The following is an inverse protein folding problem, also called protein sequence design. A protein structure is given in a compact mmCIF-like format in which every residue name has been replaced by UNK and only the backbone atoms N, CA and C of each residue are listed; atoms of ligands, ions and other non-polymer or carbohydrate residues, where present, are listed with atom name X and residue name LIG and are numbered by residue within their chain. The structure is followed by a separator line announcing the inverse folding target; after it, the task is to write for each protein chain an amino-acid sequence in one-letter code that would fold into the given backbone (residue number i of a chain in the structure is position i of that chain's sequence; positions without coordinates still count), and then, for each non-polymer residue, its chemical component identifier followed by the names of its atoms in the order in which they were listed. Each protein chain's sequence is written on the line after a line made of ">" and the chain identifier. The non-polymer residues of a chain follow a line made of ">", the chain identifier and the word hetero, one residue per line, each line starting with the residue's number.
data_IF_116838427997
#
_entry.id   IF_116838427997
#
_cell.length_a   1.000
_cell.length_b   1.000
_cell.length_c   1.000
_cell.angle_alpha   90.00
_cell.angle_beta   90.00
_cell.angle_gamma   90.00
#
_symmetry.space_group_name_H-M   'P 1'
#
loop_
_entity.id
_entity.type
_entity.pdbx_description
1 polymer ?
#
# COMPACT_ATOMS: atom_id res chain seq x y z
N UNK A 1 12.35 -4.42 13.04
CA UNK A 1 12.13 -4.88 11.80
C UNK A 1 12.20 -4.18 10.44
N UNK A 2 11.12 -3.21 10.76
CA UNK A 2 10.98 -2.20 9.50
C UNK A 2 12.35 -0.86 9.10
N UNK A 3 12.80 -0.81 9.91
CA UNK A 3 13.85 -0.28 9.82
C UNK A 3 15.16 -0.97 8.58
N UNK A 4 15.06 -2.65 9.03
CA UNK A 4 15.64 -3.26 8.11
C UNK A 4 15.58 -3.31 6.51
N UNK A 5 14.39 -3.47 6.53
CA UNK A 5 13.97 -3.88 5.10
C UNK A 5 13.95 -2.12 4.55
N UNK A 6 13.80 -1.40 4.94
CA UNK A 6 13.64 -0.20 4.68
C UNK A 6 15.17 0.29 4.16
N UNK A 7 15.98 -0.12 5.17
CA UNK A 7 17.54 -0.07 4.71
C UNK A 7 18.09 -0.71 3.71
N UNK A 8 17.54 -1.78 3.80
CA UNK A 8 17.83 -2.91 2.20
C UNK A 8 17.02 -2.13 1.14
N UNK A 9 16.09 -1.79 0.61
CA UNK A 9 15.56 -0.79 -0.36
C UNK A 9 16.41 0.16 -0.72
N UNK A 10 16.59 0.61 0.31
CA UNK A 10 17.66 2.12 -0.13
C UNK A 10 18.72 1.41 0.00
N UNK A 11 19.44 1.04 0.29
CA UNK A 11 20.83 0.17 -0.28
C UNK A 11 20.65 -0.60 -1.64
N UNK A 12 19.79 -1.37 -1.96
CA UNK A 12 18.94 -1.76 -3.61
C UNK A 12 18.81 -0.23 -4.59
N UNK A 13 18.40 0.86 -4.05
CA UNK A 13 18.90 1.90 -5.18
C UNK A 13 20.06 2.65 -5.03
N UNK A 14 21.00 2.31 -3.95
CA UNK A 14 22.18 3.20 -4.08
C UNK A 14 23.17 2.17 -4.89
N UNK A 15 23.26 0.92 -5.14
CA UNK A 15 23.57 -0.25 -5.40
C UNK A 15 23.06 0.32 -7.52
N UNK A 16 21.96 0.09 -7.36
CA UNK A 16 21.16 0.25 -8.53
C UNK A 16 22.28 1.97 -9.34
N UNK A 17 22.04 2.65 -8.60
CA UNK A 17 23.01 3.98 -9.00
C UNK A 17 24.47 3.80 -9.33
N UNK A 18 25.17 3.12 -8.56
CA UNK A 18 26.35 3.03 -8.85
C UNK A 18 26.84 2.39 -10.16
N UNK A 19 25.52 0.88 -10.31
CA UNK A 19 25.74 0.22 -11.50
C UNK A 19 25.55 1.00 -13.03
N UNK A 20 24.48 2.04 -12.92
CA UNK A 20 24.33 2.96 -13.25
C UNK A 20 25.63 3.85 -14.33
N UNK A 21 26.04 4.41 -13.30
CA UNK A 21 27.06 5.12 -12.99
C UNK A 21 28.61 4.62 -13.81
N UNK A 22 28.85 3.30 -13.46
CA UNK A 22 29.76 2.23 -13.60
C UNK A 22 29.40 2.35 -15.60
N UNK A 23 28.16 1.51 -15.84
CA UNK A 23 27.82 1.88 -16.94
C UNK A 23 27.96 2.50 -17.88
N UNK A 24 27.59 3.51 -17.22
CA UNK A 24 27.73 5.29 -18.44
C UNK A 24 29.37 5.08 -18.56
N UNK A 25 30.20 5.32 -17.54
CA UNK A 25 32.03 5.24 -17.82
C UNK A 25 32.49 4.00 -18.65
N UNK A 26 31.38 2.87 -18.91
CA UNK A 26 32.38 1.86 -19.09
C UNK A 26 31.90 2.04 -20.94
N UNK A 27 30.73 2.53 -21.01
CA UNK A 27 30.71 2.94 -22.72
C UNK A 27 31.29 4.34 -23.01
N UNK A 28 31.40 5.32 -22.25
CA UNK A 28 32.67 5.99 -22.66
C UNK A 28 34.03 6.04 -23.09
N UNK A 29 34.31 4.94 -21.77
CA UNK A 29 35.91 4.32 -21.98
C UNK A 29 36.26 3.34 -23.18
N UNK A 30 35.04 2.83 -23.67
CA UNK A 30 34.60 1.89 -24.60
C UNK A 30 35.50 0.64 -24.29
N UNK A 31 34.99 -0.07 -22.72
CA UNK A 31 35.42 -1.10 -22.16
C UNK A 31 34.70 -2.14 -22.61
N UNK A 32 35.73 -3.52 -22.49
CA UNK A 32 34.70 -5.21 -23.37
C UNK A 32 34.04 -4.99 -22.91
N UNK A 33 33.03 -5.58 -23.84
CA UNK A 33 31.64 -5.84 -24.11
C UNK A 33 30.98 -6.85 -23.01
N UNK A 34 32.05 -7.50 -22.69
CA UNK A 34 31.92 -8.60 -21.61
C UNK A 34 31.23 -8.05 -20.48
N UNK A 35 32.40 -6.97 -20.25
CA UNK A 35 31.69 -6.27 -18.61
C UNK A 35 30.95 -5.22 -19.00
N UNK A 36 30.40 -4.72 -19.88
CA UNK A 36 29.23 -3.45 -20.12
C UNK A 36 28.02 -5.02 -20.09
N UNK A 37 28.15 -5.78 -20.34
CA UNK A 37 26.88 -6.75 -20.65
C UNK A 37 27.32 -7.50 -19.07
N UNK A 38 27.39 -7.52 -18.22
CA UNK A 38 27.37 -8.15 -17.11
C UNK A 38 26.76 -7.62 -15.72
N UNK A 39 27.43 -5.71 -16.14
CA UNK A 39 26.82 -5.11 -15.38
C UNK A 39 24.91 -4.43 -15.64
N UNK A 40 25.10 -4.79 -16.62
CA UNK A 40 24.04 -4.50 -17.81
C UNK A 40 22.80 -5.85 -16.70
N UNK A 41 23.24 -6.76 -16.68
CA UNK A 41 22.62 -7.55 -15.88
C UNK A 41 21.84 -7.69 -14.69
N UNK A 42 23.42 -6.92 -14.50
CA UNK A 42 23.42 -6.96 -12.67
C UNK A 42 21.79 -5.79 -12.25
N UNK A 43 21.74 -4.69 -13.53
CA UNK A 43 21.50 -3.64 -13.08
C UNK A 43 19.76 -4.02 -13.43
N UNK A 44 19.64 -4.75 -14.49
CA UNK A 44 18.21 -5.14 -14.87
C UNK A 44 17.65 -6.29 -13.76
N UNK A 45 18.54 -7.23 -13.32
CA UNK A 45 17.95 -7.64 -11.98
C UNK A 45 17.71 -6.94 -11.06
N UNK A 46 18.36 -5.61 -10.35
CA UNK A 46 18.24 -5.13 -9.36
C UNK A 46 16.44 -4.14 -9.77
N UNK A 47 16.98 -3.92 -10.93
CA UNK A 47 15.51 -2.93 -11.38
C UNK A 47 14.44 -4.05 -11.01
N UNK A 48 14.44 -4.84 -11.69
CA UNK A 48 12.86 -5.62 -11.54
C UNK A 48 13.00 -6.45 -10.19
N UNK A 49 13.93 -6.48 -9.19
CA UNK A 49 13.47 -6.75 -8.06
C UNK A 49 12.92 -5.48 -7.51
N UNK A 50 13.11 -4.21 -7.66
CA UNK A 50 12.68 -2.89 -6.77
C UNK A 50 11.27 -3.17 -7.50
N UNK A 51 10.86 -3.35 -9.07
CA UNK A 51 9.68 -3.41 -9.54
C UNK A 51 8.60 -4.28 -9.04
N UNK A 52 9.29 -5.61 -8.68
CA UNK A 52 8.55 -6.36 -8.11
C UNK A 52 7.76 -6.00 -6.68
N UNK A 53 8.86 -5.61 -5.90
CA UNK A 53 8.42 -4.99 -4.47
C UNK A 53 7.43 -3.97 -4.80
N UNK A 54 7.90 -2.61 -5.30
CA UNK A 54 6.66 -1.72 -5.55
C UNK A 54 5.48 -2.04 -6.49
N UNK A 55 5.12 -3.26 -7.15
CA UNK A 55 4.51 -3.46 -7.95
C UNK A 55 3.01 -3.44 -7.26
N UNK A 56 2.03 -2.72 -7.97
CA UNK A 56 0.54 -2.46 -7.57
C UNK A 56 -0.07 -3.55 -7.55
N UNK A 57 -0.17 -4.26 -6.22
CA UNK A 57 -0.96 -5.14 -6.14
C UNK A 57 -2.70 -4.61 -6.39
N UNK A 58 -4.06 -5.69 -7.07
CA UNK A 58 -5.08 -5.91 -6.66
C UNK A 58 -5.71 -5.76 -5.59
N UNK A 59 -6.79 -4.70 -5.41
CA UNK A 59 -7.73 -4.68 -4.27
C UNK A 59 -8.32 -6.36 -4.03
N UNK A 60 -8.00 -7.22 -2.96
CA UNK A 60 -7.82 -8.34 -2.83
C UNK A 60 -9.91 -8.31 -2.75
N UNK A 61 -10.37 -7.22 -1.71
CA UNK A 61 -11.70 -7.09 -2.33
C UNK A 61 -12.43 -7.04 -3.70
N UNK A 62 -12.03 -7.02 -4.83
CA UNK A 62 -12.94 -7.22 -6.22
C UNK A 62 -13.49 -8.89 -6.32
N UNK A 63 -12.33 -9.87 -5.85
CA UNK A 63 -12.80 -11.18 -5.72
C UNK A 63 -13.59 -11.65 -4.70
N UNK A 64 -13.84 -10.67 -2.99
CA UNK A 64 -14.78 -11.37 -2.59
C UNK A 64 -16.20 -11.16 -2.68
N UNK A 65 -16.66 -11.97 -2.57
CA UNK A 65 -18.49 -12.24 -3.36
C UNK A 65 -19.33 -11.86 -2.15
N UNK A 66 -19.32 -11.84 -1.08
CA UNK A 66 -20.00 -11.41 0.46
C UNK A 66 -19.18 -10.97 1.62
N UNK A 67 -18.72 -9.86 1.98
CA UNK A 67 -18.84 -9.39 2.71
C UNK A 67 -19.11 -8.20 3.49
N UNK A 68 -18.82 -7.52 5.02
CA UNK A 68 -19.21 -7.49 6.18
C UNK A 68 -18.33 -6.07 6.10
N UNK A 69 -18.87 -5.07 6.73
CA UNK A 69 -18.41 -3.85 6.82
C UNK A 69 -18.55 -3.63 8.23
N UNK A 70 -17.86 -3.16 8.81
CA UNK A 70 -17.95 -2.35 10.08
C UNK A 70 -17.05 -1.53 10.20
N UNK A 71 -17.68 -0.27 10.98
CA UNK A 71 -16.85 1.05 11.28
C UNK A 71 -17.13 1.36 12.09
N UNK A 72 -15.61 1.54 13.09
CA UNK A 72 -15.30 1.94 14.32
C UNK A 72 -14.32 3.53 14.51
N UNK A 73 -15.23 4.18 14.95
CA UNK A 73 -15.10 5.63 14.78
C UNK A 73 -14.61 6.20 16.12
N UNK A 74 -13.90 5.39 17.00
CA UNK A 74 -13.31 5.33 18.56
C UNK A 74 -14.45 5.68 19.70
N UNK A 75 -16.15 6.31 19.09
CA UNK A 75 -16.68 6.76 20.13
C UNK A 75 -17.93 5.97 19.47
N UNK A 76 -18.61 5.20 18.42
CA UNK A 76 -19.67 4.14 18.18
C UNK A 76 -18.89 3.06 17.12
N UNK A 77 -19.37 1.75 17.70
CA UNK A 77 -19.45 0.89 16.53
C UNK A 77 -20.72 0.56 15.90
N UNK A 78 -20.77 0.87 14.51
CA UNK A 78 -21.99 0.94 13.58
C UNK A 78 -21.70 -0.17 11.99
N UNK A 79 -22.70 -0.45 12.70
CA UNK A 79 -23.02 -1.66 11.11
C UNK A 79 -23.51 -1.26 10.22
N UNK A 80 -22.84 -0.63 9.05
CA UNK A 80 -23.50 -0.19 7.68
C UNK A 80 -24.35 -0.68 7.10
N UNK A 81 -25.55 -0.24 6.65
CA UNK A 81 -26.51 -0.51 5.93
C UNK A 81 -26.33 -1.31 4.76
N UNK A 82 -26.68 -1.71 3.74
CA UNK A 82 -26.40 -2.45 2.60
C UNK A 82 -25.86 -1.08 1.32
N UNK A 83 -26.78 -0.12 1.01
CA UNK A 83 -26.55 0.47 0.15
C UNK A 83 -25.32 1.22 0.25
N UNK A 84 -24.79 1.36 1.99
CA UNK A 84 -23.61 2.81 1.86
C UNK A 84 -22.12 1.62 2.04
N UNK A 85 -22.69 0.23 2.22
CA UNK A 85 -21.51 -0.94 2.28
C UNK A 85 -21.08 -0.63 0.45
N UNK A 86 -22.38 -0.60 -0.06
CA UNK A 86 -22.02 -0.79 -1.47
C UNK A 86 -21.10 0.47 -1.99
N UNK A 87 -21.29 1.69 -1.55
CA UNK A 87 -20.39 3.04 -1.93
C UNK A 87 -19.34 3.10 -1.49
N UNK A 88 -19.03 2.74 -0.34
CA UNK A 88 -17.59 2.37 0.52
C UNK A 88 -17.24 1.44 -0.33
N UNK A 89 -17.56 0.15 -0.73
CA UNK A 89 -17.00 -1.33 -1.22
C UNK A 89 -16.26 -0.24 -2.86
N UNK A 90 -17.26 0.25 -3.27
CA UNK A 90 -16.81 0.83 -5.49
C UNK A 90 -15.32 2.12 -4.71
N UNK A 91 -15.16 2.88 -3.96
CA UNK A 91 -14.25 3.88 -3.48
C UNK A 91 -12.98 2.83 -3.04
N UNK A 92 -13.18 1.78 -2.80
CA UNK A 92 -12.00 1.29 -1.96
C UNK A 92 -11.62 0.35 -3.16
N UNK A 93 -12.49 -0.23 -3.62
CA UNK A 93 -11.54 -0.89 -5.04
C UNK A 93 -11.57 -0.79 -6.45
N UNK A 94 -11.39 0.51 -6.19
CA UNK A 94 -11.18 1.53 -7.10
C UNK A 94 -9.67 1.86 -6.83
N UNK A 95 -8.93 1.66 -5.57
CA UNK A 95 -7.78 1.91 -5.24
C UNK A 95 -6.83 0.84 -5.90
N UNK A 96 -5.68 1.75 -5.87
CA UNK A 96 -4.24 0.94 -6.23
C UNK A 96 -3.53 0.52 -5.26
N UNK A 97 -3.31 -0.35 -4.50
CA UNK A 97 -2.56 -0.73 -3.55
C UNK A 97 -1.17 -0.97 -3.53
N UNK A 98 -0.26 0.16 -2.83
CA UNK A 98 1.14 0.18 -2.59
C UNK A 98 1.91 -0.10 -2.03
N UNK A 99 2.19 -1.22 -1.73
CA UNK A 99 3.41 -1.44 -0.71
C UNK A 99 4.41 -0.46 0.35
N UNK A 100 4.10 0.08 1.58
CA UNK A 100 4.21 1.23 2.29
C UNK A 100 5.27 1.29 2.63
N UNK A 101 6.51 1.04 2.68
CA UNK A 101 8.04 1.46 3.84
C UNK A 101 7.86 2.19 4.67
N UNK A 102 7.20 2.96 5.21
CA UNK A 102 7.25 3.97 6.44
C UNK A 102 6.13 3.20 6.91
N UNK A 103 5.61 2.09 6.58
CA UNK A 103 4.34 1.39 7.83
C UNK A 103 5.33 0.19 8.14
N UNK A 104 4.72 -0.35 9.15
CA UNK A 104 5.02 -2.13 9.71
C UNK A 104 5.02 -2.43 8.67
N UNK A 105 5.74 -3.33 7.26
CA UNK A 105 5.32 -4.23 6.88
C UNK A 105 4.80 -5.22 6.54
N UNK A 106 4.94 -5.72 8.82
CA UNK A 106 4.51 -7.11 9.45
C UNK A 106 4.02 -6.80 10.44
N UNK A 107 2.92 -6.90 11.01
CA UNK A 107 2.87 -6.75 12.33
C UNK A 107 1.71 -5.99 12.98
N UNK A 108 1.43 -4.91 14.22
CA UNK A 108 0.73 -4.16 14.88
C UNK A 108 0.68 -3.06 14.04
N UNK A 109 -0.76 -2.22 14.28
CA UNK A 109 -0.98 -1.12 13.60
C UNK A 109 -0.04 0.27 14.22
N UNK A 110 0.45 0.95 13.20
CA UNK A 110 1.51 2.06 13.44
C UNK A 110 0.73 2.72 13.89
N UNK A 111 -0.62 3.01 14.09
CA UNK A 111 -1.23 3.96 15.04
C UNK A 111 -2.72 3.49 15.70
N UNK A 112 -2.24 4.33 17.08
CA UNK A 112 -3.81 4.13 17.62
C UNK A 112 -4.85 3.97 16.90
N UNK A 113 -5.58 3.04 17.45
CA UNK A 113 -7.18 2.58 16.63
C UNK A 113 -7.72 4.11 17.16
N UNK A 114 -7.64 5.20 17.91
CA UNK A 114 -8.44 6.33 18.45
C UNK A 114 -8.33 7.14 17.53
N UNK A 115 -7.26 7.41 16.49
CA UNK A 115 -6.85 8.53 16.06
C UNK A 115 -7.18 8.38 14.17
N UNK A 116 -8.52 8.02 14.27
CA UNK A 116 -8.92 7.87 12.85
C UNK A 116 -10.29 7.00 12.83
N UNK A 117 -10.47 6.86 11.52
CA UNK A 117 -11.74 6.05 11.36
C UNK A 117 -11.28 4.45 10.57
N UNK A 118 -11.58 3.46 11.25
CA UNK A 118 -11.41 2.15 11.14
C UNK A 118 -12.93 1.39 10.29
N UNK A 119 -12.00 1.10 8.97
CA UNK A 119 -13.40 0.49 8.49
C UNK A 119 -12.67 -1.22 8.47
N UNK A 120 -13.45 -2.23 9.17
CA UNK A 120 -13.12 -3.52 9.12
C UNK A 120 -13.82 -4.16 8.25
N UNK A 121 -13.14 -4.88 7.15
CA UNK A 121 -13.28 -5.49 5.79
C UNK A 121 -13.51 -7.30 6.30
N UNK A 122 -14.66 -7.75 6.71
CA UNK A 122 -14.56 -9.49 6.72
C UNK A 122 -15.60 -9.87 5.77
N UNK A 123 -14.87 -10.89 5.03
CA UNK A 123 -15.77 -11.64 3.94
C UNK A 123 -16.06 -13.14 4.49
N UNK A 124 -16.92 -13.99 4.35
CA UNK A 124 -17.44 -15.21 4.69
C UNK A 124 -16.63 -16.06 3.97
N UNK A 125 -16.07 -15.88 2.43
CA UNK A 125 -15.34 -17.22 2.07
C UNK A 125 -13.87 -16.83 2.33
N UNK A 126 -12.88 -18.08 3.25
CA UNK A 126 -11.16 -17.98 3.00
C UNK A 126 -11.26 -16.66 3.66
N UNK A 127 -11.37 -16.23 5.12
CA UNK A 127 -10.44 -16.04 6.47
C UNK A 127 -10.13 -14.27 5.53
N UNK A 128 -10.94 -13.86 4.68
CA UNK A 128 -11.15 -12.26 4.28
C UNK A 128 -10.47 -11.67 5.18
N UNK A 129 -9.51 -10.80 5.47
CA UNK A 129 -9.84 -9.65 6.98
C UNK A 129 -9.00 -8.35 6.30
N UNK A 130 -9.57 -7.55 6.03
CA UNK A 130 -8.62 -6.27 5.61
C UNK A 130 -9.19 -5.41 6.77
N UNK A 131 -8.33 -4.40 6.89
CA UNK A 131 -8.38 -2.66 7.56
C UNK A 131 -7.97 -1.95 6.79
N UNK A 132 -9.05 -0.91 6.56
CA UNK A 132 -8.84 0.31 6.04
C UNK A 132 -8.89 1.12 7.36
N UNK A 133 -7.64 1.88 7.33
CA UNK A 133 -7.59 3.28 8.34
C UNK A 133 -7.34 4.48 7.64
N UNK A 134 -8.47 5.07 8.67
CA UNK A 134 -8.15 6.55 7.66
C UNK A 134 -8.38 7.68 8.78
N UNK A 135 -7.29 8.72 8.56
CA UNK A 135 -6.82 9.59 8.95
C UNK A 135 -7.31 10.91 8.55
N UNK A 136 -8.41 11.84 9.19
CA UNK A 136 -8.73 12.50 8.63
C UNK A 136 -7.88 14.02 8.39
N UNK A 137 -7.11 14.11 9.61
CA UNK A 137 -5.92 14.89 9.99
C UNK A 137 -4.81 14.81 9.07
N UNK A 138 -4.18 13.93 8.74
CA UNK A 138 -3.39 13.02 7.97
C UNK A 138 -3.63 12.72 7.09
N UNK A 139 -4.64 12.81 5.69
CA UNK A 139 -4.55 11.66 4.62
C UNK A 139 -3.81 10.60 4.19
N UNK A 140 -2.25 10.99 3.89
CA UNK A 140 -0.91 10.32 3.77
C UNK A 140 -1.16 9.26 4.11
N UNK A 141 -1.07 9.57 5.70
CA UNK A 141 -1.11 8.26 6.88
C UNK A 141 -2.20 7.56 7.01
N UNK A 142 -3.28 7.68 5.81
CA UNK A 142 -4.04 6.34 5.72
C UNK A 142 -3.71 5.44 5.20
N UNK A 143 -3.96 3.95 5.25
CA UNK A 143 -3.38 2.94 4.75
C UNK A 143 -4.60 2.07 4.73
N UNK A 144 -4.20 0.78 3.67
CA UNK A 144 -5.13 -0.70 3.81
C UNK A 144 -4.38 -1.73 4.87
N UNK A 145 -4.48 -2.25 5.77
CA UNK A 145 -3.71 -3.58 6.03
C UNK A 145 -4.71 -4.63 5.45
N UNK A 146 -3.84 -5.88 4.64
CA UNK A 146 -4.13 -7.29 4.09
C UNK A 146 -3.40 -8.19 4.25
N UNK A 147 -3.67 -9.57 5.03
CA UNK A 147 -2.68 -10.76 5.29
C UNK A 147 -1.26 -9.69 5.82
N UNK A 148 -1.58 -8.93 7.05
CA UNK A 148 -0.53 -8.33 8.15
C UNK A 148 0.21 -7.15 7.34
N UNK A 149 0.00 -7.07 6.26
CA UNK A 149 1.09 -6.25 4.96
C UNK A 149 0.31 -4.77 5.25
N UNK A 150 1.01 -3.58 5.41
CA UNK A 150 0.22 -2.18 4.76
C UNK A 150 0.62 -1.82 3.63
N UNK A 151 -0.40 -1.15 2.96
CA UNK A 151 -0.27 -0.67 1.83
C UNK A 151 -0.81 0.86 1.78
N UNK A 152 -0.48 1.85 0.93
CA UNK A 152 -0.49 3.51 1.22
C UNK A 152 -1.51 2.86 0.04
N UNK A 153 -2.58 4.19 0.12
CA UNK A 153 -3.47 4.42 -0.68
C UNK A 153 -3.05 5.51 -1.32
N UNK A 154 -3.14 5.42 -2.85
CA UNK A 154 -3.01 6.27 -3.54
C UNK A 154 -3.74 7.86 -4.14
N UNK A 155 -3.05 8.99 -4.18
CA UNK A 155 -4.52 9.88 -4.15
C UNK A 155 -5.04 10.55 -2.51
N UNK A 156 -4.89 10.12 -1.58
CA UNK A 156 -5.05 9.66 -0.30
C UNK A 156 -6.04 11.21 0.31
N UNK A 157 -5.87 12.35 0.13
CA UNK A 157 -6.85 13.35 -0.13
C UNK A 157 -7.94 13.24 -0.80
N UNK A 158 -8.32 12.65 -2.05
CA UNK A 158 -9.60 12.36 -2.36
C UNK A 158 -10.09 11.57 -2.04
N UNK A 159 -9.45 10.23 -1.62
CA UNK A 159 -9.75 8.90 -1.51
C UNK A 159 -10.41 9.35 0.26
N UNK A 160 -9.81 9.83 1.32
CA UNK A 160 -10.10 10.67 2.80
C UNK A 160 -11.39 11.10 2.12
N UNK A 161 -11.84 12.04 1.30
CA UNK A 161 -12.89 13.21 1.48
C UNK A 161 -13.73 12.28 0.77
N UNK A 162 -13.94 11.14 0.04
CA UNK A 162 -14.63 10.56 -0.65
C UNK A 162 -15.57 9.44 0.64
N UNK A 163 -14.68 8.96 0.87
CA UNK A 163 -15.14 8.09 2.50
C UNK A 163 -15.82 9.01 3.57
N UNK A 164 -14.90 10.08 3.78
CA UNK A 164 -15.74 11.08 5.29
C UNK A 164 -17.17 11.25 4.67
N UNK A 165 -17.11 11.45 3.24
CA UNK A 165 -18.42 12.16 2.74
C UNK A 165 -19.60 10.82 2.69
N UNK A 166 -19.41 10.09 2.58
CA UNK A 166 -20.54 8.76 2.70
C UNK A 166 -20.78 8.55 4.05
N UNK A 167 -19.53 9.24 5.14
CA UNK A 167 -19.92 8.78 6.24
C UNK A 167 -20.71 9.85 7.31
N UNK A 168 -20.14 11.20 6.68
CA UNK A 168 -20.89 12.16 7.19
C UNK A 168 -22.55 12.33 6.88
N UNK A 169 -22.60 11.63 5.51
CA UNK A 169 -24.36 11.20 5.24
C UNK A 169 -24.79 10.52 6.32
N UNK A 170 -24.35 9.67 7.28
CA UNK A 170 -24.65 8.66 7.62
C UNK A 170 -25.36 9.61 9.62
N UNK A 171 -24.95 10.67 9.73
CA UNK A 171 -24.97 11.22 10.98
C UNK A 171 -25.98 12.60 10.97
N UNK A 172 -26.67 12.53 9.35
CA UNK A 172 -27.84 13.99 9.20
C UNK A 172 -28.71 13.10 8.55
#
# INVERSE_FOLDING_TARGET
>A
MTKVLNLGIWFLFFILFVTLFYIVLAFIKNKQRKYITRALLIFLTLLLTIVAFYFPVKNPLQQAKQVTFTIENGVSEDKLESKKVNEIKQIIQNQHLIKNTSKTLVGTSPYPFNEGINIHISGNEISFNMLVFIRIDNPKESYVEYNSQYYSILKSDKFVQDIVKVINRLES
#
